data_IF_490656344837
#
_entry.id   IF_490656344837
#
_cell.length_a   1.000
_cell.length_b   1.000
_cell.length_c   1.000
_cell.angle_alpha   90.00
_cell.angle_beta   90.00
_cell.angle_gamma   90.00
#
_symmetry.space_group_name_H-M   'P 1'
#
loop_
_entity.id
_entity.type
_entity.pdbx_description
1 polymer ?
#
# COMPACT_ATOMS: atom_id res chain seq x y z
N UNK A 1 -4.00 3.47 10.88
CA UNK A 1 -4.52 3.65 9.86
C UNK A 1 -5.77 4.97 9.62
N UNK A 2 -6.32 5.10 10.98
CA UNK A 2 -7.19 6.39 10.30
C UNK A 2 -6.62 7.98 9.64
N UNK A 3 -5.68 8.59 10.77
CA UNK A 3 -4.35 8.73 10.23
C UNK A 3 -4.16 8.93 8.75
N UNK A 4 -3.34 8.07 8.19
CA UNK A 4 -3.21 7.82 7.12
C UNK A 4 -3.69 7.99 6.03
N UNK A 5 -5.12 6.86 6.27
CA UNK A 5 -6.22 7.49 5.18
C UNK A 5 -6.63 8.92 4.65
N UNK A 6 -6.19 9.72 5.70
CA UNK A 6 -6.23 11.05 5.90
C UNK A 6 -5.30 11.89 4.75
N UNK A 7 -4.44 11.25 5.00
CA UNK A 7 -3.00 11.58 4.33
C UNK A 7 -3.33 11.26 2.93
N UNK A 8 -3.56 9.80 2.58
CA UNK A 8 -4.23 9.35 1.20
C UNK A 8 -5.16 9.85 0.67
N UNK A 9 -6.14 10.27 1.34
CA UNK A 9 -7.21 11.43 0.58
C UNK A 9 -7.12 12.85 0.60
N UNK A 10 -5.45 13.30 0.63
CA UNK A 10 -5.37 14.66 0.63
C UNK A 10 -4.19 14.63 -0.84
N UNK A 11 -3.40 13.47 -1.05
CA UNK A 11 -2.84 12.90 -1.68
C UNK A 11 -3.37 13.16 -3.20
N UNK A 12 -2.54 13.80 -4.23
CA UNK A 12 -3.28 13.93 -5.80
C UNK A 12 -2.83 12.37 -6.00
N UNK A 13 -4.40 11.88 -6.98
CA UNK A 13 -4.32 10.77 -7.35
C UNK A 13 -3.38 10.11 -8.53
N UNK A 14 -2.70 11.16 -9.49
CA UNK A 14 -1.50 10.71 -10.01
C UNK A 14 -0.31 11.03 -9.46
N UNK A 15 -0.22 11.13 -8.55
CA UNK A 15 0.88 10.45 -7.26
C UNK A 15 1.09 9.20 -6.77
N UNK A 16 -0.36 9.34 -6.44
CA UNK A 16 -0.84 8.23 -5.39
C UNK A 16 -0.73 6.91 -6.21
N UNK A 17 -1.39 6.49 -7.59
CA UNK A 17 -1.27 5.48 -8.14
C UNK A 17 0.16 4.81 -8.66
N UNK A 18 1.31 5.50 -8.96
CA UNK A 18 2.62 5.20 -8.67
C UNK A 18 3.70 5.02 -7.96
N UNK A 19 2.76 5.62 -6.34
CA UNK A 19 3.15 5.09 -4.71
C UNK A 19 2.58 3.73 -4.39
N UNK A 20 1.57 3.50 -4.92
CA UNK A 20 1.14 1.95 -4.22
C UNK A 20 1.53 1.14 -5.19
N UNK A 21 1.59 1.60 -6.61
CA UNK A 21 2.41 0.60 -7.25
C UNK A 21 3.46 -0.37 -6.83
N UNK A 22 4.50 1.16 -6.33
CA UNK A 22 5.80 0.67 -5.98
C UNK A 22 5.84 -0.20 -4.97
N UNK A 23 4.82 0.38 -3.80
CA UNK A 23 4.73 -0.56 -2.41
C UNK A 23 4.24 -1.69 -2.58
N UNK A 24 3.12 -2.07 -3.64
CA UNK A 24 2.59 -3.65 -3.99
C UNK A 24 4.23 -3.97 -4.67
N UNK A 25 4.65 -3.86 -5.64
CA UNK A 25 5.76 -4.21 -5.84
C UNK A 25 7.08 -4.50 -5.27
N UNK A 26 7.42 -4.27 -4.06
CA UNK A 26 7.69 -3.95 -2.66
C UNK A 26 7.28 -5.32 -1.86
N UNK A 27 6.25 -5.38 -1.91
CA UNK A 27 5.76 -6.20 -1.18
C UNK A 27 5.50 -8.01 -1.67
N UNK A 28 5.45 -7.43 -3.35
CA UNK A 28 5.27 -8.55 -4.06
C UNK A 28 7.08 -9.37 -4.07
N UNK A 29 8.26 -8.51 -4.38
CA UNK A 29 9.30 -8.63 -4.11
C UNK A 29 9.99 -9.36 -2.74
N UNK A 30 10.41 -10.22 -2.37
CA UNK A 30 10.72 -11.02 -1.42
C UNK A 30 12.28 -10.18 -0.61
N UNK A 31 12.10 -9.10 -0.84
CA UNK A 31 13.13 -8.10 -0.37
C UNK A 31 12.98 -7.54 0.77
N UNK A 32 13.74 -7.82 1.98
CA UNK A 32 13.25 -7.35 3.22
C UNK A 32 13.69 -5.76 3.35
N UNK A 33 13.62 -4.77 2.06
CA UNK A 33 14.11 -3.70 1.98
C UNK A 33 13.05 -2.64 1.92
N UNK A 34 13.21 -1.69 1.93
CA UNK A 34 11.94 -0.75 2.34
C UNK A 34 11.84 -0.41 0.91
N UNK A 35 10.43 0.05 0.43
CA UNK A 35 9.67 0.70 -0.96
C UNK A 35 10.46 1.13 -1.62
N UNK A 36 11.33 2.17 -0.68
CA UNK A 36 11.89 3.70 -1.44
C UNK A 36 13.46 3.72 -0.63
N UNK A 37 14.43 4.03 -1.45
CA UNK A 37 15.71 4.47 -0.98
C UNK A 37 15.69 6.13 -0.03
N UNK A 38 16.40 6.04 0.72
CA UNK A 38 16.69 7.70 1.15
C UNK A 38 16.61 8.96 0.23
N UNK A 39 16.67 8.97 -1.04
CA UNK A 39 16.57 9.64 -1.85
C UNK A 39 15.70 9.78 -2.63
N UNK A 40 14.63 8.71 -2.77
CA UNK A 40 13.50 8.72 -3.25
C UNK A 40 12.99 9.70 -2.51
N UNK A 41 12.97 8.58 -1.04
CA UNK A 41 11.41 9.17 0.10
C UNK A 41 12.15 10.72 0.05
N UNK A 42 13.12 11.32 0.07
CA UNK A 42 13.01 13.09 0.08
C UNK A 42 12.72 13.80 -1.03
N UNK A 43 12.55 12.53 -2.37
CA UNK A 43 11.62 13.77 -3.92
C UNK A 43 10.51 13.37 -2.98
N UNK A 44 9.99 12.04 -2.73
CA UNK A 44 8.37 11.79 -2.43
C UNK A 44 8.02 13.13 -1.42
N UNK A 45 8.68 13.21 -0.08
CA UNK A 45 8.51 14.12 0.63
C UNK A 45 8.01 15.74 0.12
N UNK A 46 9.22 16.14 -1.28
CA UNK A 46 8.97 17.06 -1.46
C UNK A 46 7.53 17.29 -2.52
N UNK A 47 7.47 16.15 -3.31
CA UNK A 47 6.67 16.23 -4.32
C UNK A 47 5.23 15.72 -3.78
N UNK A 48 4.77 15.11 -2.55
CA UNK A 48 3.54 15.20 -1.91
C UNK A 48 3.28 16.21 -0.64
N UNK A 49 4.28 17.02 -0.46
CA UNK A 49 4.30 17.80 0.56
C UNK A 49 3.92 17.48 1.56
N UNK A 50 4.51 16.61 2.18
CA UNK A 50 4.36 15.87 3.24
C UNK A 50 5.79 15.90 4.45
N UNK A 51 5.49 15.80 5.51
CA UNK A 51 6.73 15.41 6.71
C UNK A 51 7.15 13.66 6.48
N UNK A 52 8.33 13.97 7.18
CA UNK A 52 8.83 12.35 7.32
C UNK A 52 8.20 11.51 7.74
N UNK A 53 7.44 11.85 8.81
CA UNK A 53 6.51 11.06 9.70
C UNK A 53 4.87 10.83 9.00
N UNK A 54 4.61 11.72 8.30
CA UNK A 54 3.65 11.73 7.47
C UNK A 54 3.96 10.69 6.47
N UNK A 55 5.03 10.78 5.47
CA UNK A 55 5.16 10.00 4.66
C UNK A 55 5.48 8.49 4.85
N UNK A 56 6.24 8.21 6.09
CA UNK A 56 6.46 7.17 6.73
C UNK A 56 4.58 6.32 7.29
N UNK A 57 4.01 7.20 8.11
CA UNK A 57 2.29 6.77 8.33
C UNK A 57 1.65 6.47 6.91
N UNK A 58 2.15 7.25 5.84
CA UNK A 58 1.18 6.91 4.81
C UNK A 58 1.47 5.70 3.29
N UNK A 59 3.02 5.26 3.94
CA UNK A 59 3.40 3.72 3.33
C UNK A 59 3.44 2.99 4.15
N UNK A 60 3.24 2.52 5.81
CA UNK A 60 2.74 1.69 6.33
C UNK A 60 1.80 1.37 6.03
N UNK A 61 0.41 2.82 6.13
CA UNK A 61 -0.80 2.41 6.03
C UNK A 61 -0.86 1.80 4.64
N UNK A 62 -0.86 1.94 3.67
CA UNK A 62 -0.79 1.43 2.31
C UNK A 62 -0.19 -0.12 2.38
N UNK A 63 0.89 -0.33 3.48
CA UNK A 63 1.42 -1.64 3.29
C UNK A 63 0.48 -2.91 3.89
N UNK A 64 0.24 -1.68 5.13
CA UNK A 64 -0.87 -2.72 6.31
C UNK A 64 -2.09 -3.23 5.79
N UNK A 65 -2.74 -2.14 5.07
CA UNK A 65 -3.92 -2.21 3.85
C UNK A 65 -3.78 -3.88 2.86
N UNK A 66 -2.42 -3.60 2.29
CA UNK A 66 -2.35 -5.04 1.27
C UNK A 66 -1.77 -5.70 2.07
N UNK A 67 -1.01 -6.05 3.08
CA UNK A 67 -1.05 -7.19 4.33
C UNK A 67 -1.82 -7.88 4.63
N UNK A 68 -3.20 -6.69 5.43
CA UNK A 68 -3.93 -7.41 5.84
C UNK A 68 -5.10 -8.38 4.98
N UNK A 69 -5.04 -7.13 3.57
CA UNK A 69 -5.77 -7.89 2.69
C UNK A 69 -5.30 -9.37 1.92
N UNK A 70 -3.98 -9.45 2.13
CA UNK A 70 -3.16 -11.37 1.12
C UNK A 70 -3.05 -11.77 2.81
N UNK A 71 -3.21 -11.34 3.62
CA UNK A 71 -2.94 -12.17 4.85
C UNK A 71 -4.68 -13.32 5.04
N UNK A 72 -6.02 -12.69 4.99
CA UNK A 72 -7.19 -12.37 4.78
C UNK A 72 -7.52 -13.28 3.29
N UNK A 73 -6.60 -13.31 2.57
CA UNK A 73 -6.52 -13.89 0.56
C UNK A 73 -7.87 -12.88 0.06
N UNK A 74 -8.37 -11.69 0.79
CA UNK A 74 -9.20 -10.66 0.33
C UNK A 74 -9.49 -10.94 -1.63
N UNK A 75 -11.05 -10.62 -1.63
CA UNK A 75 -11.12 -10.76 -3.39
C UNK A 75 -11.01 -9.16 -3.07
N UNK A 76 -10.61 -9.00 -4.53
CA UNK A 76 -10.50 -7.69 -5.07
C UNK A 76 -11.87 -6.37 -5.11
N UNK A 77 -13.16 -7.64 -5.34
CA UNK A 77 -14.32 -6.60 -4.71
C UNK A 77 -14.75 -6.69 -3.63
N UNK A 78 -14.45 -7.29 -2.54
CA UNK A 78 -14.48 -6.93 -0.83
C UNK A 78 -13.92 -6.18 -0.98
N UNK A 79 -12.34 -6.04 -1.09
CA UNK A 79 -11.41 -5.19 -0.85
C UNK A 79 -12.02 -3.35 -1.56
N UNK A 80 -12.38 -3.54 -2.70
CA UNK A 80 -13.34 -2.01 -2.94
C UNK A 80 -14.44 -1.91 -2.00
N UNK A 81 -15.44 -2.66 -1.69
CA UNK A 81 -16.56 -2.52 -0.76
C UNK A 81 -16.16 -2.17 0.81
N UNK A 82 -15.11 -2.93 1.45
CA UNK A 82 -14.56 -2.49 2.58
C UNK A 82 -13.57 -1.55 2.74
N UNK A 83 -13.41 -0.84 1.48
CA UNK A 83 -12.49 0.64 1.76
C UNK A 83 -13.62 1.75 1.19
N UNK A 84 -14.55 1.56 0.38
CA UNK A 84 -16.11 2.31 0.25
C UNK A 84 -16.95 2.78 1.41
N UNK A 85 -17.30 1.29 2.65
CA UNK A 85 -17.57 1.41 3.21
C UNK A 85 -16.77 1.62 4.86
N UNK A 86 -15.93 1.47 5.01
CA UNK A 86 -14.49 1.80 6.62
C UNK A 86 -14.32 3.29 5.99
N UNK A 87 -13.73 3.19 4.31
CA UNK A 87 -12.15 4.24 4.83
C UNK A 87 -13.63 5.04 3.81
N UNK A 88 -13.18 6.79 4.47
CA UNK A 88 -13.42 8.09 3.51
C UNK A 88 -12.29 8.42 2.72
N UNK A 89 -12.13 6.87 1.19
CA UNK A 89 -11.55 8.15 0.87
C UNK A 89 -12.42 7.97 -0.92
N UNK A 90 -12.26 8.46 -1.66
CA UNK A 90 -12.53 9.31 -2.93
C UNK A 90 -12.37 7.76 -4.00
N UNK A 91 -13.41 7.25 -4.60
CA UNK A 91 -13.34 6.40 -5.40
C UNK A 91 -12.44 6.01 -6.72
N UNK A 92 -11.96 6.94 -7.20
CA UNK A 92 -10.73 7.03 -7.96
C UNK A 92 -9.43 6.61 -7.44
N UNK A 93 -9.37 6.70 -5.54
CA UNK A 93 -8.25 6.11 -5.17
C UNK A 93 -7.99 4.48 -4.75
N UNK A 94 -10.01 4.44 -4.26
CA UNK A 94 -10.42 3.04 -4.11
C UNK A 94 -9.85 2.47 -5.40
N UNK A 95 -10.22 2.41 -7.14
CA UNK A 95 -10.07 1.98 -7.93
C UNK A 95 -8.52 1.94 -8.14
N UNK A 96 -7.78 2.76 -7.51
CA UNK A 96 -6.42 2.62 -7.56
C UNK A 96 -5.83 1.50 -6.78
N UNK A 97 -6.31 1.49 -5.58
CA UNK A 97 -6.54 0.29 -4.72
C UNK A 97 -6.44 -0.90 -5.09
N UNK A 98 -7.70 -0.98 -5.68
CA UNK A 98 -8.30 -2.38 -6.09
C UNK A 98 -7.81 -2.87 -7.44
N UNK A 99 -7.23 -1.85 -8.36
CA UNK A 99 -6.22 -2.16 -9.48
C UNK A 99 -5.15 -2.68 -9.48
N UNK A 100 -4.46 -1.93 -8.29
CA UNK A 100 -3.24 -2.72 -7.79
C UNK A 100 -3.28 -3.84 -7.46
N UNK A 101 -4.20 -4.55 -6.45
CA UNK A 101 -4.52 -5.56 -5.45
C UNK A 101 -5.03 -6.22 -6.29
N UNK A 102 -5.61 -6.29 -7.83
CA UNK A 102 -5.51 -7.39 -8.78
C UNK A 102 -4.13 -7.84 -9.45
N UNK A 103 -3.82 -6.95 -9.77
CA UNK A 103 -2.13 -7.08 -10.38
C UNK A 103 -1.39 -7.94 -9.20
N UNK A 104 -1.48 -7.23 -8.16
CA UNK A 104 0.12 -7.69 -7.52
C UNK A 104 -0.51 -8.57 -6.14
N UNK A 105 -1.46 -9.13 -5.94
CA UNK A 105 -2.33 -10.07 -4.93
C UNK A 105 -1.86 -11.55 -5.42
N UNK A 106 -1.70 -11.82 -6.11
CA UNK A 106 -1.20 -13.32 -6.11
C UNK A 106 0.25 -13.11 -5.69
N UNK A 107 1.05 -12.40 -6.09
CA UNK A 107 2.49 -12.50 -5.80
C UNK A 107 2.77 -12.13 -4.04
N UNK A 108 1.85 -11.34 -4.30
CA UNK A 108 2.02 -10.35 -2.25
C UNK A 108 1.85 -11.83 -1.35
N UNK A 109 0.70 -12.22 -1.68
CA UNK A 109 0.14 -13.85 -0.83
C UNK A 109 1.34 -14.87 -0.74
N UNK A 110 1.95 -14.99 -2.11
CA UNK A 110 2.84 -15.53 -2.43
C UNK A 110 4.31 -15.42 -1.42
N UNK A 111 4.97 -14.31 -1.46
CA UNK A 111 5.46 -13.92 -0.95
C UNK A 111 5.11 -14.01 0.37
N UNK A 112 4.36 -13.61 1.12
CA UNK A 112 3.87 -13.70 2.43
C UNK A 112 3.71 -14.74 2.91
N UNK A 113 2.97 -15.92 2.32
CA UNK A 113 2.68 -17.31 2.74
C UNK A 113 4.39 -17.79 2.57
N UNK A 114 5.61 -17.70 1.64
CA UNK A 114 6.62 -18.23 1.56
C UNK A 114 6.99 -17.33 3.27
N UNK A 115 7.09 -16.39 3.44
CA UNK A 115 7.15 -15.71 5.14
C UNK A 115 6.58 -16.01 6.16
N UNK A 116 5.58 -16.62 5.90
CA UNK A 116 5.30 -16.97 6.97
C UNK A 116 5.86 -18.45 7.22
N UNK A 117 6.36 -19.21 6.15
CA UNK A 117 6.43 -20.71 6.12
C UNK A 117 7.80 -20.74 6.82
N UNK A 118 8.76 -19.14 6.83
CA UNK A 118 9.92 -20.26 7.69
C UNK A 118 10.29 -19.01 9.00
N UNK A 119 9.51 -19.46 9.71
CA UNK A 119 10.26 -19.30 11.38
C UNK A 119 11.36 -19.05 11.13
N UNK A 120 12.15 -17.82 11.13
CA UNK A 120 13.38 -17.48 11.72
C UNK A 120 13.89 -18.94 12.19
N UNK A 121 15.02 -19.92 12.56
CA UNK A 121 15.77 -20.34 13.13
C UNK A 121 17.00 -19.42 14.06
#
# INVERSE_FOLDING_TARGET
LQKGLEIVEQLDIAKFRPLVNRICQNLHSKANDKAFSPEEEEKLLISLSLTKDELDLLLDTITLIYSQAAFGVVKPAVMESTMKENFSVSEDKVGIFVNAWVTYAKGIIDALRHKSIFPCQ
#
